data_IF_954478361750
#
_entry.id   IF_954478361750
#
_cell.length_a   1.000
_cell.length_b   1.000
_cell.length_c   1.000
_cell.angle_alpha   90.00
_cell.angle_beta   90.00
_cell.angle_gamma   90.00
#
_symmetry.space_group_name_H-M   'P 1'
#
loop_
_entity.id
_entity.type
_entity.pdbx_description
1 polymer ?
#
# COMPACT_ATOMS: atom_id res chain seq x y z
N UNK A 1 17.52 18.60 -7.87
CA UNK A 1 16.38 17.49 -7.78
C UNK A 1 15.16 18.30 -8.12
N UNK A 2 14.67 19.67 -8.05
CA UNK A 2 13.96 20.69 -8.40
C UNK A 2 14.10 20.64 -9.55
N UNK A 3 15.19 21.23 -10.74
CA UNK A 3 15.30 21.58 -11.67
C UNK A 3 14.89 19.88 -12.62
N UNK A 4 15.34 18.84 -12.09
CA UNK A 4 14.92 18.12 -12.87
C UNK A 4 13.70 17.31 -12.80
N UNK A 5 12.79 17.62 -12.09
CA UNK A 5 11.20 17.59 -11.94
C UNK A 5 10.73 18.72 -13.00
N UNK A 6 11.19 19.85 -12.46
CA UNK A 6 10.26 21.16 -13.27
C UNK A 6 10.36 20.88 -14.94
N UNK A 7 11.61 20.24 -15.43
CA UNK A 7 11.79 19.86 -16.61
C UNK A 7 10.81 18.38 -17.07
N UNK A 8 10.79 17.87 -16.38
CA UNK A 8 10.02 16.68 -16.63
C UNK A 8 8.27 17.00 -16.30
N UNK A 9 8.16 17.60 -16.00
CA UNK A 9 6.38 19.11 -16.24
C UNK A 9 6.15 19.21 -17.09
N UNK A 10 7.34 20.14 -17.96
CA UNK A 10 7.18 20.26 -19.54
C UNK A 10 6.82 19.20 -20.27
N UNK A 11 7.61 17.99 -20.05
CA UNK A 11 7.66 16.67 -20.90
C UNK A 11 6.60 15.57 -20.82
N UNK A 12 5.20 16.01 -19.81
CA UNK A 12 4.71 14.49 -19.11
C UNK A 12 3.62 15.63 -18.69
N UNK A 13 1.92 15.03 -18.17
CA UNK A 13 0.77 15.64 -17.61
C UNK A 13 1.33 15.74 -16.04
N UNK A 14 2.13 15.80 -15.47
CA UNK A 14 2.56 15.36 -14.08
C UNK A 14 2.73 16.94 -13.72
N UNK A 15 2.31 17.52 -12.70
CA UNK A 15 2.03 18.83 -12.35
C UNK A 15 3.07 18.81 -10.78
N UNK A 16 3.87 19.77 -10.75
CA UNK A 16 4.61 19.56 -9.76
C UNK A 16 4.94 21.47 -8.96
N UNK A 17 4.90 21.36 -7.65
CA UNK A 17 4.72 22.20 -6.97
C UNK A 17 5.59 22.69 -5.68
N UNK A 18 7.05 23.18 -6.09
CA UNK A 18 8.09 23.28 -5.53
C UNK A 18 7.27 23.84 -4.16
N UNK A 19 8.12 23.59 -2.88
CA UNK A 19 8.12 24.26 -1.82
C UNK A 19 9.42 24.30 -1.09
N UNK A 20 9.54 25.06 -0.47
CA UNK A 20 10.66 25.70 0.24
C UNK A 20 10.52 25.80 1.87
N UNK A 21 10.34 24.58 2.78
CA UNK A 21 10.53 25.41 4.69
C UNK A 21 11.53 25.34 5.17
N UNK A 22 12.12 25.84 5.81
CA UNK A 22 13.35 26.25 6.27
C UNK A 22 13.51 26.13 8.44
N UNK A 23 13.64 25.06 8.45
CA UNK A 23 13.70 24.19 9.70
C UNK A 23 15.64 24.52 10.94
N UNK A 24 14.87 23.93 11.98
CA UNK A 24 15.97 23.46 12.92
C UNK A 24 16.12 21.67 12.36
N UNK A 25 17.43 21.17 12.41
CA UNK A 25 17.17 19.64 11.63
C UNK A 25 16.34 18.56 12.85
N UNK A 26 16.21 19.40 13.81
CA UNK A 26 15.82 18.41 15.11
C UNK A 26 14.40 18.32 15.02
N UNK A 27 13.64 19.34 14.71
CA UNK A 27 12.46 19.97 14.09
C UNK A 27 11.86 19.96 12.80
N UNK A 28 12.43 20.16 11.82
CA UNK A 28 12.11 19.82 10.55
C UNK A 28 11.18 18.48 9.69
N UNK A 29 11.40 17.19 10.58
CA UNK A 29 10.22 16.33 10.70
C UNK A 29 8.76 16.62 11.15
N UNK A 30 8.24 17.78 11.56
CA UNK A 30 7.02 18.49 12.18
C UNK A 30 6.35 18.79 10.74
N UNK A 31 7.57 20.14 9.76
CA UNK A 31 7.19 20.56 8.83
C UNK A 31 6.96 19.45 7.70
N UNK A 32 8.14 18.54 7.75
CA UNK A 32 7.40 17.58 6.72
C UNK A 32 6.09 16.92 6.95
N UNK A 33 5.70 16.16 8.06
CA UNK A 33 4.57 15.55 8.33
C UNK A 33 3.18 16.56 8.36
N UNK A 34 3.96 17.52 8.95
CA UNK A 34 2.75 18.78 8.34
C UNK A 34 2.28 19.24 7.39
N UNK A 35 3.19 19.86 6.33
CA UNK A 35 3.35 19.66 5.02
C UNK A 35 2.89 18.53 4.45
N UNK A 36 2.98 17.34 5.06
CA UNK A 36 2.76 16.11 3.89
C UNK A 36 1.18 15.91 3.87
N UNK A 37 0.75 15.97 5.27
CA UNK A 37 -0.80 16.15 5.77
C UNK A 37 -1.59 17.21 5.46
N UNK A 38 -0.86 18.42 5.37
CA UNK A 38 -1.62 19.82 5.00
C UNK A 38 -1.99 19.66 3.67
N UNK A 39 -1.11 19.12 2.49
CA UNK A 39 -0.96 19.08 1.05
C UNK A 39 -1.56 17.33 0.62
N UNK A 40 -2.00 16.57 1.41
CA UNK A 40 -2.76 15.40 1.24
C UNK A 40 -1.61 14.84 0.45
N UNK A 41 -0.14 14.56 0.43
CA UNK A 41 0.93 13.92 0.16
C UNK A 41 -0.01 12.26 0.49
N UNK A 42 0.18 11.12 -0.84
CA UNK A 42 0.32 9.91 -0.30
C UNK A 42 1.52 9.28 -0.50
N UNK A 43 2.78 9.92 -0.70
CA UNK A 43 3.76 9.42 0.22
C UNK A 43 4.59 10.41 0.28
N UNK A 44 5.67 9.79 1.42
CA UNK A 44 6.60 11.09 1.45
C UNK A 44 8.28 10.15 0.87
N UNK A 45 8.49 10.50 0.05
CA UNK A 45 10.34 10.55 -0.24
C UNK A 45 11.00 11.01 0.28
N UNK A 46 11.78 10.24 1.32
CA UNK A 46 13.05 10.92 1.85
C UNK A 46 14.26 10.72 1.48
N UNK A 47 15.62 11.60 0.77
CA UNK A 47 16.71 11.37 0.20
C UNK A 47 17.09 10.27 1.65
N UNK A 48 18.04 9.43 0.85
CA UNK A 48 18.88 8.33 1.73
C UNK A 48 20.10 9.06 2.23
N UNK A 49 20.18 8.77 3.68
CA UNK A 49 21.48 9.54 4.44
C UNK A 49 22.71 8.81 4.04
N UNK A 50 23.01 8.23 3.01
CA UNK A 50 24.19 7.50 2.34
C UNK A 50 24.01 7.43 1.03
N UNK A 51 25.04 8.07 -0.21
CA UNK A 51 25.78 7.33 -1.17
C UNK A 51 26.47 6.88 -1.68
N UNK A 52 26.05 6.14 -2.54
CA UNK A 52 26.92 4.97 -3.38
C UNK A 52 28.25 6.12 -4.32
N UNK A 53 29.44 5.50 -3.61
CA UNK A 53 30.65 5.97 -4.68
C UNK A 53 30.68 5.21 -6.23
N UNK A 54 31.56 5.43 -6.52
CA UNK A 54 32.10 4.77 -7.83
C UNK A 54 33.00 3.46 -7.67
N UNK A 55 33.17 3.05 -6.54
CA UNK A 55 33.79 1.91 -6.03
C UNK A 55 32.61 1.19 -5.45
N UNK A 56 31.28 1.56 -5.40
CA UNK A 56 30.17 0.73 -4.70
C UNK A 56 30.45 0.97 -3.12
N UNK A 57 30.95 1.66 -2.62
CA UNK A 57 30.76 2.14 -1.17
C UNK A 57 30.16 3.34 -0.86
N UNK A 58 28.96 3.07 0.41
CA UNK A 58 27.97 3.69 0.95
C UNK A 58 28.93 5.19 1.88
N UNK A 59 29.02 6.08 1.30
CA UNK A 59 29.55 7.09 2.54
C UNK A 59 28.03 7.55 3.15
N UNK A 60 28.14 8.10 4.38
CA UNK A 60 27.35 8.89 5.41
C UNK A 60 27.42 10.51 4.84
N UNK A 61 26.18 11.10 4.38
CA UNK A 61 26.01 12.36 4.38
C UNK A 61 25.76 13.33 5.56
N UNK A 62 26.02 12.31 6.42
CA UNK A 62 25.59 13.05 8.37
C UNK A 62 24.84 12.24 9.01
N UNK A 63 25.06 11.97 10.56
CA UNK A 63 24.43 11.69 11.20
C UNK A 63 22.80 12.46 11.52
N UNK A 64 23.07 13.67 11.37
CA UNK A 64 21.58 14.08 11.69
C UNK A 64 20.60 14.20 10.46
N UNK A 65 20.55 14.04 9.14
CA UNK A 65 19.94 13.71 8.08
C UNK A 65 19.15 12.24 8.46
N UNK A 66 20.48 11.26 9.14
CA UNK A 66 19.72 9.92 9.45
C UNK A 66 18.57 10.08 10.78
N UNK A 67 18.39 10.88 11.81
CA UNK A 67 17.92 11.33 12.36
C UNK A 67 16.44 11.83 12.29
N UNK A 68 16.43 12.69 11.16
CA UNK A 68 15.36 13.85 10.30
C UNK A 68 14.53 12.46 9.79
N UNK A 69 15.15 11.21 9.12
CA UNK A 69 14.93 10.20 8.39
C UNK A 69 13.73 9.80 9.42
N UNK A 70 14.61 9.54 10.71
CA UNK A 70 14.03 8.06 11.60
C UNK A 70 12.89 9.13 12.09
N UNK A 71 12.63 10.58 12.74
CA UNK A 71 11.56 10.90 13.16
C UNK A 71 10.73 11.36 12.22
N UNK A 72 10.92 11.31 11.15
CA UNK A 72 9.80 11.86 9.92
C UNK A 72 9.18 10.66 10.05
N UNK A 73 9.47 9.33 9.73
CA UNK A 73 8.94 7.85 9.99
C UNK A 73 8.42 7.52 10.38
N UNK A 74 8.73 7.93 11.83
CA UNK A 74 8.21 7.72 13.14
C UNK A 74 6.86 8.65 13.58
N UNK A 75 6.59 9.97 12.78
CA UNK A 75 5.48 10.81 13.09
C UNK A 75 4.84 11.08 11.81
N UNK A 76 5.35 10.35 10.56
CA UNK A 76 4.15 9.97 9.16
C UNK A 76 3.20 9.26 9.93
N UNK A 77 2.04 9.69 9.53
CA UNK A 77 0.75 8.72 9.84
C UNK A 77 0.88 7.04 9.36
N UNK A 78 0.49 6.64 10.30
CA UNK A 78 0.50 4.97 10.33
C UNK A 78 -0.33 4.38 8.96
N UNK A 79 0.87 3.22 8.01
CA UNK A 79 0.05 2.58 7.18
C UNK A 79 -0.88 1.61 7.98
N UNK A 80 -2.11 1.42 7.45
CA UNK A 80 -3.21 0.30 7.82
C UNK A 80 -3.36 -1.16 6.93
N UNK A 81 -3.39 -2.33 7.34
CA UNK A 81 -3.75 -3.18 6.74
C UNK A 81 -5.15 -4.40 7.46
N UNK A 82 -6.67 -3.42 7.13
CA UNK A 82 -7.38 -4.56 7.15
C UNK A 82 -7.01 -5.55 6.79
N UNK A 83 -7.56 -6.68 7.56
CA UNK A 83 -7.45 -8.12 7.39
C UNK A 83 -8.81 -8.53 7.35
N UNK A 84 -9.36 -9.79 6.17
CA UNK A 84 -10.36 -10.29 6.39
C UNK A 84 -10.51 -11.83 5.97
N UNK A 85 -8.92 -11.85 5.58
CA UNK A 85 -8.48 -12.97 5.35
C UNK A 85 -8.67 -13.54 3.74
N UNK A 86 -8.44 -14.65 3.12
CA UNK A 86 -7.98 -15.01 1.44
C UNK A 86 -6.95 -14.26 1.02
N UNK A 87 -6.49 -14.89 -0.34
CA UNK A 87 -4.85 -14.40 -0.81
C UNK A 87 -4.77 -13.27 -0.92
N UNK A 88 -5.66 -12.87 -1.54
CA UNK A 88 -5.91 -11.07 -1.41
C UNK A 88 -5.02 -10.28 -0.37
N UNK A 89 -5.25 -10.57 0.88
CA UNK A 89 -5.32 -9.64 2.32
C UNK A 89 -4.06 -10.32 2.57
N UNK A 90 -3.57 -11.61 2.73
CA UNK A 90 -2.04 -11.97 2.84
C UNK A 90 -1.69 -11.91 1.73
N UNK A 91 -1.23 -11.45 0.88
CA UNK A 91 -0.36 -10.41 0.10
C UNK A 91 -0.12 -8.96 0.31
N UNK A 92 -1.59 -8.26 0.63
CA UNK A 92 -1.29 -7.28 1.27
C UNK A 92 -0.85 -6.63 2.67
N UNK A 93 -0.63 -7.89 3.54
CA UNK A 93 -0.21 -8.12 4.88
C UNK A 93 1.43 -8.30 4.50
N UNK A 94 1.75 -9.17 3.73
CA UNK A 94 3.03 -9.39 3.27
C UNK A 94 4.00 -8.01 3.09
N UNK A 95 3.19 -6.92 1.83
CA UNK A 95 3.48 -5.72 1.74
C UNK A 95 3.54 -4.52 2.73
N UNK A 96 2.78 -4.97 3.66
CA UNK A 96 2.89 -4.17 5.02
C UNK A 96 3.63 -4.58 5.30
N UNK A 97 4.01 -5.78 6.16
CA UNK A 97 5.24 -6.56 7.25
C UNK A 97 6.60 -5.81 6.22
N UNK A 98 6.80 -5.95 5.04
CA UNK A 98 8.16 -5.39 4.25
C UNK A 98 8.12 -4.26 4.83
N UNK A 99 7.02 -3.55 4.50
CA UNK A 99 7.30 -2.08 4.60
C UNK A 99 7.89 -2.11 6.36
N UNK A 100 7.23 -2.73 7.41
CA UNK A 100 7.07 -2.08 8.83
C UNK A 100 8.84 -2.90 9.12
N UNK A 101 9.33 -3.64 8.00
CA UNK A 101 11.08 -4.30 8.84
C UNK A 101 12.09 -2.83 8.48
N UNK A 102 11.51 -1.89 8.34
CA UNK A 102 12.04 -0.28 8.49
C UNK A 102 11.36 -0.18 9.86
N UNK A 103 12.22 0.16 10.66
CA UNK A 103 12.16 0.69 12.49
C UNK A 103 11.20 2.17 12.53
N UNK A 104 10.98 2.74 11.43
CA UNK A 104 10.46 3.98 11.52
C UNK A 104 9.05 3.90 10.80
N UNK A 105 8.84 3.02 10.04
CA UNK A 105 7.33 2.67 9.70
C UNK A 105 6.18 2.17 10.77
N UNK A 106 5.48 2.24 11.25
CA UNK A 106 4.46 1.69 12.14
C UNK A 106 3.38 1.37 11.39
N UNK A 107 3.26 -0.08 11.47
CA UNK A 107 2.14 -0.33 10.69
C UNK A 107 0.88 -1.23 12.00
N UNK A 108 -0.06 -0.61 11.18
CA UNK A 108 -1.61 -1.15 12.03
C UNK A 108 -2.21 -2.22 11.08
N UNK A 109 -2.55 -3.51 11.95
CA UNK A 109 -3.40 -4.69 11.33
C UNK A 109 -4.02 -5.02 11.96
N UNK A 110 -5.33 -4.63 11.25
CA UNK A 110 -6.78 -4.81 11.75
C UNK A 110 -7.67 -5.99 11.71
N UNK A 111 -7.56 -6.86 12.24
CA UNK A 111 -8.16 -8.04 12.12
C UNK A 111 -9.84 -7.97 11.67
N UNK A 112 -10.68 -8.23 10.62
CA UNK A 112 -12.05 -8.05 10.95
C UNK A 112 -12.56 -9.81 11.56
N UNK A 113 -13.25 -9.48 12.51
CA UNK A 113 -13.63 -11.38 12.71
C UNK A 113 -15.18 -11.73 12.70
N UNK A 114 -16.22 -12.55 12.04
CA UNK A 114 -17.27 -12.26 12.49
C UNK A 114 -17.17 -13.16 13.55
N UNK A 115 -18.64 -13.46 13.72
CA UNK A 115 -19.30 -14.25 15.12
C UNK A 115 -19.31 -15.93 14.90
N UNK A 116 -18.91 -16.65 15.48
CA UNK A 116 -18.85 -18.35 15.57
C UNK A 116 -19.98 -18.36 14.44
N UNK A 117 -19.88 -19.11 13.66
CA UNK A 117 -20.40 -19.90 12.51
C UNK A 117 -21.27 -18.69 11.78
N UNK A 118 -20.87 -17.85 11.53
CA UNK A 118 -21.31 -17.04 10.01
C UNK A 118 -19.95 -16.45 9.64
N UNK A 119 -20.48 -16.06 8.56
CA UNK A 119 -19.15 -15.49 7.81
C UNK A 119 -19.17 -14.21 6.91
N UNK A 120 -18.36 -13.36 7.10
CA UNK A 120 -18.29 -12.09 6.29
C UNK A 120 -18.92 -11.40 5.16
N UNK A 121 -19.34 -12.51 4.34
CA UNK A 121 -20.29 -12.44 3.42
C UNK A 121 -21.34 -12.50 3.24
N UNK A 122 -21.65 -13.22 4.31
CA UNK A 122 -23.06 -13.13 4.65
C UNK A 122 -23.81 -12.19 6.02
N UNK A 123 -23.26 -11.01 6.21
CA UNK A 123 -23.67 -9.66 7.06
C UNK A 123 -25.07 -9.06 6.22
N UNK A 124 -25.41 -9.38 5.75
CA UNK A 124 -27.06 -8.54 4.79
C UNK A 124 -28.06 -9.78 4.58
N UNK A 125 -28.93 -9.61 5.20
CA UNK A 125 -29.89 -10.83 5.55
C UNK A 125 -30.50 -10.84 4.56
N UNK A 126 -30.42 -12.28 4.24
CA UNK A 126 -30.78 -13.30 3.21
C UNK A 126 -30.91 -14.45 4.63
N UNK A 127 -32.19 -14.64 5.37
CA UNK A 127 -32.55 -16.00 5.88
C UNK A 127 -32.66 -17.48 4.60
N UNK A 128 -31.18 -17.34 4.51
CA UNK A 128 -31.26 -18.71 3.19
C UNK A 128 -31.39 -20.10 4.67
N UNK A 129 -32.36 -20.75 4.47
CA UNK A 129 -32.82 -21.69 4.93
C UNK A 129 -32.18 -22.74 4.54
N UNK A 130 -31.06 -23.40 5.42
CA UNK A 130 -30.62 -24.69 4.74
C UNK A 130 -30.68 -24.96 3.12
N UNK A 131 -30.03 -24.12 1.99
CA UNK A 131 -28.76 -24.27 1.08
C UNK A 131 -27.54 -24.67 1.91
N UNK A 132 -26.98 -25.77 2.35
CA UNK A 132 -25.84 -26.62 2.24
C UNK A 132 -25.58 -26.79 1.09
N UNK A 133 -24.33 -25.27 0.66
CA UNK A 133 -23.83 -25.79 -0.45
C UNK A 133 -22.71 -26.29 0.00
N UNK A 134 -22.73 -27.57 -0.35
CA UNK A 134 -21.36 -28.53 0.08
C UNK A 134 -20.52 -27.73 -0.91
N UNK A 135 -19.88 -26.60 -0.56
CA UNK A 135 -18.39 -26.29 -1.52
C UNK A 135 -17.44 -26.84 -0.27
N UNK A 136 -16.86 -27.62 -0.22
CA UNK A 136 -15.83 -28.71 0.30
C UNK A 136 -14.37 -27.87 -0.06
N UNK A 137 -14.56 -26.42 -0.48
CA UNK A 137 -13.18 -26.09 -0.45
C UNK A 137 -13.05 -24.55 0.10
N UNK A 138 -14.03 -24.20 0.80
CA UNK A 138 -13.97 -22.98 1.27
C UNK A 138 -13.25 -23.15 2.62
N UNK A 139 -13.58 -23.91 3.36
CA UNK A 139 -12.98 -24.69 4.79
C UNK A 139 -11.25 -24.27 5.47
N UNK A 140 -10.78 -25.03 3.62
CA UNK A 140 -9.12 -24.94 3.78
C UNK A 140 -8.60 -23.90 3.66
N UNK A 141 -9.59 -22.92 3.20
CA UNK A 141 -9.14 -21.54 2.66
C UNK A 141 -9.17 -20.47 3.82
N UNK A 142 -10.22 -20.96 4.73
CA UNK A 142 -10.09 -20.22 5.90
C UNK A 142 -8.78 -20.60 7.31
N UNK A 143 -8.83 -21.66 7.12
CA UNK A 143 -8.19 -22.34 8.03
C UNK A 143 -6.74 -21.93 7.84
N UNK A 144 -6.55 -22.02 6.26
CA UNK A 144 -5.02 -21.36 6.03
C UNK A 144 -4.83 -20.10 6.09
N UNK A 145 -5.91 -19.64 6.18
CA UNK A 145 -5.78 -17.79 6.38
C UNK A 145 -5.91 -16.99 8.00
N UNK A 146 -6.15 -18.37 8.51
CA UNK A 146 -5.72 -18.45 10.04
C UNK A 146 -4.41 -18.59 10.81
N UNK A 147 -3.90 -19.85 10.05
CA UNK A 147 -2.88 -20.07 10.52
C UNK A 147 -1.57 -19.31 9.77
N UNK A 148 -1.56 -18.80 8.49
CA UNK A 148 -0.74 -17.53 8.22
C UNK A 148 -1.18 -16.33 9.17
N UNK A 149 -2.83 -15.65 9.43
CA UNK A 149 -2.28 -14.65 10.52
C UNK A 149 -1.70 -15.20 11.96
N UNK A 150 -2.08 -16.30 12.31
CA UNK A 150 -1.11 -16.59 13.21
C UNK A 150 0.31 -16.86 13.27
N UNK A 151 1.09 -17.41 12.71
CA UNK A 151 2.30 -17.06 12.02
C UNK A 151 2.71 -15.75 12.41
N UNK A 152 1.58 -14.77 11.43
CA UNK A 152 2.18 -13.29 10.90
C UNK A 152 2.70 -12.74 12.40
N UNK A 153 1.49 -12.99 13.36
CA UNK A 153 0.98 -11.84 14.39
C UNK A 153 2.53 -12.78 15.39
N UNK A 154 2.86 -13.95 15.44
CA UNK A 154 4.20 -14.20 16.10
C UNK A 154 5.39 -13.78 15.50
N UNK A 155 5.60 -14.09 14.39
CA UNK A 155 6.68 -13.35 13.74
C UNK A 155 6.67 -11.94 13.98
N UNK A 156 5.82 -10.91 13.96
CA UNK A 156 6.05 -9.74 14.19
C UNK A 156 6.23 -9.20 15.98
N UNK A 157 5.60 -10.12 16.61
CA UNK A 157 5.52 -10.49 17.74
C UNK A 157 7.30 -10.81 18.28
N UNK A 158 8.07 -11.17 17.58
CA UNK A 158 9.27 -11.63 17.73
C UNK A 158 10.60 -10.51 17.03
N UNK A 159 10.05 -9.74 16.02
CA UNK A 159 10.83 -9.18 15.16
C UNK A 159 10.65 -7.31 14.72
N UNK A 160 9.27 -7.40 14.95
CA UNK A 160 8.58 -5.93 14.68
C UNK A 160 7.77 -5.56 15.99
N UNK A 161 7.90 -5.55 17.20
CA UNK A 161 7.20 -5.65 18.19
C UNK A 161 6.84 -3.86 18.36
N UNK A 162 8.25 -3.13 17.88
CA UNK A 162 7.94 -1.81 18.16
C UNK A 162 7.32 -1.14 16.56
N UNK A 163 7.66 -2.03 15.53
CA UNK A 163 6.69 -1.35 14.33
C UNK A 163 5.38 -1.74 13.97
N UNK A 164 4.79 -3.03 14.44
CA UNK A 164 3.58 -3.73 13.91
C UNK A 164 2.49 -3.50 15.28
N UNK A 165 1.60 -2.82 15.34
CA UNK A 165 -0.03 -3.49 16.08
C UNK A 165 -0.83 -4.07 15.69
N UNK A 166 -1.16 -5.21 16.53
CA UNK A 166 -2.23 -5.78 15.87
C UNK A 166 -3.62 -5.35 16.68
N UNK A 167 -5.09 -5.34 15.71
CA UNK A 167 -6.21 -5.45 16.60
C UNK A 167 -7.26 -6.11 16.09
N UNK A 168 -8.16 -6.97 16.97
CA UNK A 168 -9.14 -7.70 16.34
C UNK A 168 -10.23 -7.35 16.70
N UNK A 169 -10.94 -7.05 15.49
CA UNK A 169 -12.74 -6.42 16.08
C UNK A 169 -14.01 -7.56 15.16
N UNK A 170 -13.95 -7.97 16.44
CA UNK A 170 -15.85 -9.05 16.09
C UNK A 170 -16.50 -7.65 15.64
N UNK A 171 -17.15 -8.36 14.53
CA UNK A 171 -17.81 -7.23 13.79
C UNK A 171 -19.18 -8.58 13.73
N UNK A 172 -20.84 -7.72 13.71
CA UNK A 172 -22.24 -8.57 13.23
C UNK A 172 -22.71 -8.26 12.10
N UNK A 173 -22.39 -6.74 11.83
CA UNK A 173 -23.18 -6.44 10.76
C UNK A 173 -22.27 -5.84 9.85
N UNK A 174 -21.93 -5.16 8.18
CA UNK A 174 -21.71 -4.22 7.87
C UNK A 174 -21.46 -2.64 8.19
N UNK A 175 -22.48 -2.64 8.90
CA UNK A 175 -22.42 -1.03 9.53
C UNK A 175 -21.15 -1.36 10.83
N UNK A 176 -20.68 -2.69 11.10
CA UNK A 176 -19.54 -2.79 12.09
C UNK A 176 -18.14 -2.64 11.33
N UNK A 177 -18.40 -3.41 10.70
CA UNK A 177 -17.16 -3.17 9.80
C UNK A 177 -16.87 -1.52 9.24
N UNK A 178 -17.79 -1.34 8.90
CA UNK A 178 -17.88 0.16 8.56
C UNK A 178 -17.01 0.98 9.26
N UNK A 179 -17.75 1.03 10.23
CA UNK A 179 -17.16 1.42 11.71
C UNK A 179 -15.83 1.11 12.47
N UNK A 180 -15.33 0.23 12.25
CA UNK A 180 -13.99 -0.15 12.30
C UNK A 180 -13.37 0.51 11.08
N UNK A 181 -13.45 0.16 10.30
CA UNK A 181 -12.46 0.89 9.61
C UNK A 181 -12.69 2.32 9.28
N UNK A 182 -13.64 3.03 10.08
CA UNK A 182 -13.48 4.56 10.48
C UNK A 182 -13.00 5.08 11.51
N UNK A 183 -12.95 3.90 12.59
CA UNK A 183 -11.82 4.13 14.01
C UNK A 183 -10.52 5.19 13.23
N UNK A 184 -9.98 3.87 12.29
CA UNK A 184 -8.83 4.02 11.30
C UNK A 184 -8.51 5.07 10.29
N UNK A 185 -9.21 6.23 10.41
CA UNK A 185 -9.81 7.14 9.11
C UNK A 185 -8.34 8.10 9.23
N UNK A 186 -7.95 8.30 10.34
CA UNK A 186 -6.90 9.40 10.08
C UNK A 186 -4.93 8.35 9.53
N UNK A 187 -5.34 7.60 9.23
CA UNK A 187 -4.25 6.71 8.57
C UNK A 187 -4.15 7.29 6.68
N UNK A 188 -2.88 7.53 6.55
CA UNK A 188 -2.73 8.06 5.35
C UNK A 188 -3.07 6.99 4.22
N UNK A 189 -2.34 5.89 4.42
CA UNK A 189 -2.50 4.78 3.33
C UNK A 189 -2.86 3.52 4.04
N UNK A 190 -4.08 2.77 3.36
CA UNK A 190 -4.21 1.91 3.96
C UNK A 190 -4.29 0.58 2.47
N UNK A 191 -3.36 -0.77 2.84
CA UNK A 191 -3.19 -1.64 2.39
C UNK A 191 -4.43 -2.36 1.99
N UNK A 192 -5.02 -3.00 0.99
CA UNK A 192 -6.03 -4.04 0.90
C UNK A 192 -6.05 -4.73 -0.13
N UNK A 193 -6.69 -6.20 0.56
CA UNK A 193 -6.86 -7.04 -1.12
C UNK A 193 -7.63 -6.73 -1.89
N UNK A 194 -7.42 -6.81 -2.89
CA UNK A 194 -8.36 -6.85 -4.01
C UNK A 194 -9.88 -7.54 -3.72
N UNK A 195 -9.63 -8.93 -3.44
CA UNK A 195 -10.91 -9.75 -3.26
C UNK A 195 -11.26 -10.17 -1.93
N UNK A 196 -10.79 -9.87 -1.01
CA UNK A 196 -11.70 -9.83 0.53
C UNK A 196 -12.69 -10.55 0.69
N UNK A 197 -12.93 -11.52 1.25
CA UNK A 197 -14.00 -12.50 1.49
C UNK A 197 -14.96 -12.14 2.42
N UNK A 198 -15.24 -10.69 2.03
CA UNK A 198 -16.46 -9.69 2.98
C UNK A 198 -17.51 -9.41 1.40
N UNK A 199 -19.08 -9.23 2.28
CA UNK A 199 -19.94 -8.66 1.10
C UNK A 199 -19.82 -7.50 0.88
N UNK A 200 -19.97 -6.47 -0.66
CA UNK A 200 -20.01 -5.14 -0.51
C UNK A 200 -20.06 -4.24 0.31
N UNK A 201 -19.49 -3.33 0.71
CA UNK A 201 -19.37 -2.19 1.71
C UNK A 201 -20.17 -0.96 0.90
N UNK A 202 -20.33 -1.27 0.13
CA UNK A 202 -21.54 0.18 -0.89
C UNK A 202 -22.57 -0.48 -1.31
N UNK A 203 -23.58 0.09 -1.58
CA UNK A 203 -24.93 -0.36 -2.38
C UNK A 203 -24.20 -0.35 -3.76
N UNK A 204 -23.56 0.97 -4.00
CA UNK A 204 -22.96 1.04 -5.60
C UNK A 204 -22.00 1.72 -5.35
N UNK A 205 -20.82 0.96 -6.50
CA UNK A 205 -19.79 1.86 -6.63
C UNK A 205 -19.44 1.83 -8.00
N UNK A 206 -18.66 3.10 -8.59
CA UNK A 206 -18.25 3.67 -9.77
C UNK A 206 -16.90 2.67 -10.12
N UNK A 207 -16.50 2.52 -8.99
CA UNK A 207 -14.83 1.82 -8.81
C UNK A 207 -14.69 0.07 -8.92
N UNK A 208 -15.69 -0.18 -8.76
CA UNK A 208 -15.57 -1.95 -8.48
C UNK A 208 -14.52 -2.76 -9.10
N UNK A 209 -13.61 -2.49 -9.74
CA UNK A 209 -11.97 -2.55 -9.95
C UNK A 209 -11.36 -2.84 -8.50
N UNK A 210 -11.64 -2.10 -7.48
CA UNK A 210 -10.83 -1.94 -6.29
C UNK A 210 -11.59 -2.48 -5.28
N UNK A 211 -12.58 -3.78 -5.41
CA UNK A 211 -13.22 -4.13 -4.59
C UNK A 211 -13.80 -3.76 -3.48
N UNK A 212 -14.84 -4.32 -2.59
CA UNK A 212 -15.69 -4.16 -2.02
C UNK A 212 -14.84 -3.23 -0.67
N UNK A 213 -13.57 -3.58 -0.32
CA UNK A 213 -13.21 -2.54 0.89
C UNK A 213 -12.78 -1.49 0.11
N UNK A 214 -11.60 -2.00 -0.90
CA UNK A 214 -11.09 -0.27 -1.17
C UNK A 214 -12.36 0.68 -2.17
N UNK A 215 -13.34 0.01 -2.95
CA UNK A 215 -14.39 0.88 -3.02
C UNK A 215 -14.78 1.91 -2.02
N UNK A 216 -15.22 1.15 -0.93
CA UNK A 216 -15.83 2.09 0.36
C UNK A 216 -14.21 2.81 1.02
N UNK A 217 -13.20 2.68 0.70
CA UNK A 217 -12.16 3.83 1.13
C UNK A 217 -12.02 4.58 0.40
N UNK A 218 -12.37 4.51 -1.05
CA UNK A 218 -11.99 5.59 -1.89
C UNK A 218 -13.44 6.38 -1.85
N UNK A 219 -14.42 6.17 -1.27
CA UNK A 219 -15.81 6.65 -1.66
C UNK A 219 -15.39 7.89 -0.68
N UNK A 220 -16.85 8.97 -0.82
CA UNK A 220 -16.70 10.01 -0.17
C UNK A 220 -17.35 9.51 1.20
N UNK A 221 -17.49 8.56 1.58
CA UNK A 221 -18.94 8.33 2.65
C UNK A 221 -16.95 7.84 3.82
N UNK A 222 -16.12 7.62 3.25
CA UNK A 222 -14.95 7.12 4.75
C UNK A 222 -13.91 8.39 4.72
N UNK A 223 -13.11 8.54 3.92
CA UNK A 223 -12.71 10.23 4.04
C UNK A 223 -12.30 10.48 2.90
N UNK A 224 -11.70 11.86 2.61
CA UNK A 224 -11.44 12.55 1.55
C UNK A 224 -9.71 12.87 1.81
N UNK A 225 -9.22 11.85 2.26
CA UNK A 225 -7.78 12.07 2.64
C UNK A 225 -6.78 11.25 2.81
N UNK A 226 -7.36 10.01 2.67
CA UNK A 226 -6.74 8.43 2.68
C UNK A 226 -6.47 7.76 1.24
N UNK A 227 -4.70 7.40 1.31
CA UNK A 227 -4.73 6.78 0.09
C UNK A 227 -4.92 5.40 -0.16
N UNK A 228 -5.79 4.63 -1.44
CA UNK A 228 -5.45 2.62 -0.63
C UNK A 228 -5.03 2.77 -2.01
N UNK A 229 -4.13 1.76 -1.61
CA UNK A 229 -3.62 0.48 -2.03
C UNK A 229 -4.08 -0.75 -1.78
N UNK A 230 -4.17 -0.96 -3.79
CA UNK A 230 -5.23 -2.30 -3.63
C UNK A 230 -4.16 -3.29 -3.95
N UNK A 231 -3.96 -4.28 -3.30
CA UNK A 231 -3.64 -5.42 -3.65
C UNK A 231 -3.81 -6.97 -4.19
N UNK A 232 -3.66 -7.46 -5.25
CA UNK A 232 -3.94 -8.30 -6.25
C UNK A 232 -3.19 -10.07 -5.37
N UNK A 233 -3.23 -11.10 -4.98
CA UNK A 233 -2.41 -12.16 -5.23
C UNK A 233 -2.15 -12.61 -7.05
N UNK A 234 -0.98 -12.78 -6.99
CA UNK A 234 -0.45 -13.23 -8.19
C UNK A 234 -1.04 -14.76 -8.92
N UNK A 235 -1.52 -14.57 -9.78
CA UNK A 235 -1.86 -15.77 -10.68
C UNK A 235 -1.56 -16.02 -11.54
N UNK A 236 -0.20 -17.24 -11.94
CA UNK A 236 0.73 -17.04 -12.95
C UNK A 236 -0.44 -17.71 -14.01
N UNK A 237 -1.60 -18.61 -13.67
CA UNK A 237 -2.44 -19.04 -14.73
C UNK A 237 -3.78 -17.99 -15.07
N UNK A 238 -3.88 -16.95 -14.66
CA UNK A 238 -4.43 -16.13 -14.92
C UNK A 238 -4.75 -15.66 -16.27
N UNK A 239 -5.50 -15.92 -17.27
CA UNK A 239 -5.38 -15.32 -18.73
C UNK A 239 -5.19 -13.48 -18.42
N UNK A 240 -4.03 -13.32 -18.67
CA UNK A 240 -3.50 -11.97 -18.98
C UNK A 240 -3.49 -12.07 -20.24
N UNK A 241 -4.40 -10.86 -20.56
CA UNK A 241 -4.49 -10.15 -22.09
C UNK A 241 -2.94 -9.91 -22.08
N UNK A 242 -1.86 -9.74 -22.91
CA UNK A 242 -0.69 -8.92 -22.84
C UNK A 242 -1.26 -7.28 -22.73
N UNK A 243 -0.83 -6.91 -21.73
CA UNK A 243 -0.75 -5.85 -21.37
C UNK A 243 -0.28 -4.42 -21.98
N UNK A 244 0.55 -5.03 -22.79
CA UNK A 244 1.59 -4.17 -23.44
C UNK A 244 2.22 -5.47 -24.94
N UNK A 245 1.42 -4.69 -26.40
CA UNK A 245 2.05 -5.52 -27.13
C UNK A 245 3.47 -4.69 -27.72
N UNK A 246 4.47 -5.57 -27.47
CA UNK A 246 5.90 -5.18 -27.76
C UNK A 246 5.69 -5.13 -29.46
N UNK A 247 5.79 -3.94 -30.23
CA UNK A 247 5.49 -3.55 -31.49
C UNK A 247 7.27 -3.98 -31.56
N UNK A 248 7.28 -5.05 -32.51
CA UNK A 248 8.65 -5.56 -33.70
C UNK A 248 8.47 -4.37 -34.43
N UNK A 249 8.95 -3.61 -34.18
CA UNK A 249 9.83 -2.29 -35.21
C UNK A 249 10.54 -3.38 -36.37
N UNK A 250 9.61 -3.85 -37.58
CA UNK A 250 10.23 -3.75 -38.69
C UNK A 250 10.52 -3.04 -39.68
N UNK A 251 11.92 -2.13 -39.50
CA UNK A 251 12.40 -1.62 -40.46
C UNK A 251 13.92 -1.35 -39.94
N UNK A 252 14.39 -2.36 -40.48
CA UNK A 252 15.81 -2.50 -40.87
C UNK A 252 15.98 -1.55 -42.08
N UNK A 253 16.56 -0.74 -41.36
CA UNK A 253 17.08 0.55 -42.53
C UNK A 253 18.49 0.43 -41.75
N UNK A 254 19.28 -0.24 -42.48
CA UNK A 254 20.81 -0.07 -42.49
C UNK A 254 21.41 1.24 -42.58
N UNK A 255 21.36 2.29 -41.31
CA UNK A 255 22.19 3.90 -41.44
C UNK A 255 22.95 3.66 -40.19
N UNK A 256 24.12 3.37 -40.33
CA UNK A 256 25.47 3.64 -39.73
C UNK A 256 25.78 5.26 -39.15
N UNK A 257 25.00 6.34 -38.32
CA UNK A 257 25.37 7.11 -38.14
C UNK A 257 26.10 7.22 -37.20
N UNK A 258 27.49 7.02 -37.38
CA UNK A 258 28.68 7.22 -36.59
C UNK A 258 29.25 8.19 -37.35
N UNK A 259 29.75 9.37 -37.11
CA UNK A 259 30.51 10.20 -37.81
C UNK A 259 32.30 9.79 -37.47
N UNK A 260 32.43 9.86 -38.82
CA UNK A 260 33.97 9.42 -38.76
C UNK A 260 34.47 10.74 -38.79
N UNK A 261 35.43 10.62 -38.01
CA UNK A 261 36.58 11.82 -37.75
C UNK A 261 37.25 11.91 -38.85
N UNK A 262 37.32 13.18 -39.96
CA UNK A 262 38.44 13.31 -40.82
C UNK A 262 39.78 14.22 -40.39
N UNK A 263 40.55 13.49 -40.31
CA UNK A 263 41.86 14.12 -39.79
C UNK A 263 42.01 15.50 -40.87
N UNK A 264 42.82 16.52 -41.06
CA UNK A 264 43.16 16.77 -41.69
C UNK A 264 44.34 17.44 -41.20
N UNK A 265 45.90 16.95 -41.97
CA UNK A 265 47.37 17.25 -42.03
C UNK A 265 47.20 18.64 -42.28
#
# INVERSE_FOLDING_TARGET
MVIAFEAYQQLSSVTIRPMTAISALNTIYEDICTSAHQKRAAMILLPFHKHQRVDGSLESLGQSLREVNQLVLRHSPCSVVPFFGGRDDMEALAYGMRMAEHPGIMLTVLKVVPPSGKTLMTLEGQDTSMIKVENDKNSDSEADSELFFSEFIQHAAKKLQDSVTHEERLVESKADIVSALKSMSKSNLFLVGRMPPVAPLLISTDTPELGPVGSFLASSDFSSTTSVLVIQHYNPNANLHPLVEEEENEDTDDGTDTPVLVDKY
#
